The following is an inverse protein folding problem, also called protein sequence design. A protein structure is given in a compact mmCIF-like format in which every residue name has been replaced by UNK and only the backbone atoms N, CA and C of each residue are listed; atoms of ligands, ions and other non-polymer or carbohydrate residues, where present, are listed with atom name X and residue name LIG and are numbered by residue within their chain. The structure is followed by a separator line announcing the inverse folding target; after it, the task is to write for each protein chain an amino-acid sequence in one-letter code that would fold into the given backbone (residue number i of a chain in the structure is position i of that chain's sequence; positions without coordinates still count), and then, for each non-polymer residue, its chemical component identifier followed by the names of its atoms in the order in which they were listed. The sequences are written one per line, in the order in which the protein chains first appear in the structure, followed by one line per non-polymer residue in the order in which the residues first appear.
data_IF_433554389834
#
_entry.id   IF_433554389834
#
_cell.length_a   1.000
_cell.length_b   1.000
_cell.length_c   1.000
_cell.angle_alpha   90.00
_cell.angle_beta   90.00
_cell.angle_gamma   90.00
#
_symmetry.space_group_name_H-M   'P 1'
#
loop_
_entity.id
_entity.type
_entity.pdbx_description
1 polymer ?
#
# COMPACT_ATOMS: atom_id res chain seq x y z
N UNK A 1 14.22 22.05 0.66
CA UNK A 1 14.19 21.93 -0.94
C UNK A 1 12.71 21.10 -1.17
N UNK A 2 12.61 20.86 -2.53
CA UNK A 2 11.38 19.71 -3.22
C UNK A 2 11.88 18.19 -2.27
N UNK A 3 12.80 17.80 -2.58
CA UNK A 3 12.93 16.51 -2.10
C UNK A 3 12.78 16.34 -0.18
N UNK A 4 12.98 17.56 0.32
CA UNK A 4 13.26 17.51 2.02
C UNK A 4 11.41 17.33 1.56
N UNK A 5 10.63 18.08 1.23
CA UNK A 5 9.16 18.27 1.53
C UNK A 5 8.56 16.91 1.34
N UNK A 6 8.88 16.07 0.29
CA UNK A 6 8.56 14.88 -0.15
C UNK A 6 8.75 13.96 0.56
N UNK A 7 10.12 14.49 1.93
CA UNK A 7 10.19 13.20 3.06
C UNK A 7 9.08 13.03 3.46
N UNK A 8 8.91 14.29 3.83
CA UNK A 8 7.26 14.43 4.98
C UNK A 8 5.69 13.69 4.61
N UNK A 9 5.74 13.95 3.09
CA UNK A 9 4.46 13.52 2.77
C UNK A 9 3.81 11.68 2.83
N UNK A 10 4.98 10.86 2.97
CA UNK A 10 4.73 9.67 3.37
C UNK A 10 4.47 9.19 4.82
N UNK A 11 3.51 8.73 5.34
CA UNK A 11 3.22 8.26 6.95
C UNK A 11 2.24 7.29 7.04
N UNK A 12 1.53 7.36 8.23
CA UNK A 12 1.09 6.19 8.09
C UNK A 12 -0.51 6.65 8.01
N UNK A 13 -1.73 6.06 7.71
CA UNK A 13 -2.94 6.23 6.95
C UNK A 13 -3.47 6.26 8.03
N UNK A 14 -4.44 7.37 8.32
CA UNK A 14 -5.25 7.63 9.83
C UNK A 14 -6.76 6.47 9.02
N UNK A 15 -7.57 6.45 10.52
CA UNK A 15 -8.86 5.67 10.02
C UNK A 15 -9.63 6.58 8.73
N UNK A 16 -9.93 7.63 9.94
CA UNK A 16 -10.92 8.61 8.71
C UNK A 16 -10.18 9.29 7.02
N UNK A 17 -9.02 8.27 7.01
CA UNK A 17 -8.25 8.74 5.45
C UNK A 17 -9.15 7.81 4.89
N UNK A 18 -9.65 6.64 5.36
CA UNK A 18 -9.67 5.26 4.49
C UNK A 18 -10.80 5.56 3.73
N UNK A 19 -11.63 7.20 3.45
CA UNK A 19 -12.44 7.38 2.33
C UNK A 19 -12.39 7.48 1.38
N UNK A 20 -11.38 8.80 1.62
CA UNK A 20 -10.22 8.77 0.76
C UNK A 20 -9.49 7.83 -0.38
N UNK A 21 -9.11 7.19 0.17
CA UNK A 21 -8.49 6.01 0.09
C UNK A 21 -9.28 4.98 -1.04
N UNK A 22 -10.91 4.81 -0.58
CA UNK A 22 -11.62 4.43 -0.83
C UNK A 22 -12.12 5.22 -2.85
N UNK A 23 -12.43 6.26 -2.68
CA UNK A 23 -11.87 7.01 -3.67
C UNK A 23 -10.83 6.40 -4.86
N UNK A 24 -9.50 7.20 -4.40
CA UNK A 24 -8.82 6.35 -5.05
C UNK A 24 -8.90 5.41 -5.78
N UNK A 25 -9.04 3.76 -4.78
CA UNK A 25 -8.73 2.95 -5.52
C UNK A 25 -10.45 2.65 -6.53
N UNK A 26 -11.67 3.40 -6.50
CA UNK A 26 -12.17 3.54 -6.91
C UNK A 26 -12.02 3.15 -8.27
N UNK A 27 -11.17 4.63 -8.64
CA UNK A 27 -10.95 5.12 -9.57
C UNK A 27 -10.13 4.45 -10.09
N UNK A 28 -9.11 3.89 -9.34
CA UNK A 28 -7.84 3.29 -10.42
C UNK A 28 -8.20 1.74 -10.75
N UNK A 29 -8.98 0.74 -9.97
CA UNK A 29 -9.06 -0.66 -10.20
C UNK A 29 -10.60 -0.69 -11.27
N UNK A 30 -11.14 0.46 -11.07
CA UNK A 30 -12.52 0.20 -12.15
C UNK A 30 -11.46 0.78 -13.58
N UNK A 31 -10.87 1.37 -14.03
CA UNK A 31 -10.17 1.60 -14.66
C UNK A 31 -9.80 0.54 -15.62
N UNK A 32 -8.96 0.54 -16.41
CA UNK A 32 -7.96 -0.12 -17.40
C UNK A 32 -6.83 -0.30 -16.85
N UNK A 33 -5.89 -1.30 -16.77
CA UNK A 33 -6.52 -2.87 -17.51
C UNK A 33 -7.20 -3.78 -16.36
N UNK A 34 -7.60 -3.42 -15.15
CA UNK A 34 -8.52 -4.15 -14.44
C UNK A 34 -9.69 -4.26 -14.30
N UNK A 35 -10.57 -3.37 -14.92
CA UNK A 35 -12.17 -2.94 -15.05
C UNK A 35 -12.56 -3.75 -14.11
N UNK A 36 -12.27 -3.83 -12.90
CA UNK A 36 -13.25 -4.27 -11.58
C UNK A 36 -14.41 -3.42 -11.07
N UNK A 37 -15.07 -4.28 -10.92
CA UNK A 37 -16.42 -3.45 -10.70
C UNK A 37 -16.87 -2.71 -9.28
N UNK A 38 -15.41 -1.81 -8.79
CA UNK A 38 -15.92 -1.63 -7.41
C UNK A 38 -16.63 -0.10 -7.70
N UNK A 39 -17.24 0.35 -6.43
CA UNK A 39 -18.28 1.51 -6.12
C UNK A 39 -17.11 1.94 -4.95
N UNK A 40 -17.62 3.10 -4.58
CA UNK A 40 -16.84 4.04 -3.50
C UNK A 40 -17.33 2.93 -2.13
N UNK A 41 -18.94 2.37 -1.92
CA UNK A 41 -18.79 1.21 -0.90
C UNK A 41 -18.62 0.22 -0.71
N UNK A 42 -18.42 -0.25 -1.61
CA UNK A 42 -17.73 -1.85 -2.12
C UNK A 42 -15.64 -1.70 -1.53
N UNK A 43 -15.56 -0.47 -2.26
CA UNK A 43 -14.06 -0.05 -1.81
C UNK A 43 -13.79 0.28 -0.63
N UNK A 44 -14.59 1.03 -0.08
CA UNK A 44 -14.60 1.30 1.42
C UNK A 44 -14.79 -0.17 2.48
N UNK A 45 -15.49 -0.64 1.96
CA UNK A 45 -15.90 -2.29 2.86
C UNK A 45 -14.66 -2.74 2.99
N UNK A 46 -14.17 -3.32 1.14
CA UNK A 46 -12.69 -3.61 1.45
C UNK A 46 -11.74 -3.37 2.47
N UNK A 47 -11.13 -1.91 2.83
CA UNK A 47 -10.65 -1.23 3.17
C UNK A 47 -10.61 -1.18 4.36
N UNK A 48 -12.02 -1.25 4.57
CA UNK A 48 -12.94 -1.02 6.25
C UNK A 48 -12.25 -2.51 6.95
N UNK A 49 -12.80 -3.78 6.58
CA UNK A 49 -12.32 -4.58 6.93
C UNK A 49 -10.71 -5.04 6.89
N UNK A 50 -10.09 -4.56 5.28
CA UNK A 50 -8.61 -4.70 6.02
C UNK A 50 -8.22 -3.85 7.50
N UNK A 51 -8.60 -2.78 7.60
CA UNK A 51 -7.62 -1.99 8.95
C UNK A 51 -8.50 -2.66 9.67
N UNK A 52 -9.67 -3.59 10.10
CA UNK A 52 -9.75 -4.05 10.90
C UNK A 52 -9.04 -5.56 11.21
N UNK A 53 -8.24 -5.91 10.65
CA UNK A 53 -7.49 -6.83 10.53
C UNK A 53 -6.01 -7.25 11.66
N UNK A 54 -6.36 -7.94 12.99
CA UNK A 54 -5.37 -7.78 13.47
C UNK A 54 -3.78 -7.48 12.75
N UNK A 55 -2.67 -6.90 13.25
CA UNK A 55 -1.70 -6.51 12.79
C UNK A 55 -1.15 -5.62 11.58
N UNK A 56 -2.75 -5.21 11.27
CA UNK A 56 -2.82 -4.46 9.72
C UNK A 56 -1.75 -2.71 10.04
N UNK A 57 -1.53 -2.77 9.14
CA UNK A 57 -0.65 -1.41 8.95
C UNK A 57 -1.44 -0.63 7.33
N UNK A 58 -1.44 0.36 7.53
CA UNK A 58 -2.08 0.89 6.59
C UNK A 58 -1.09 2.57 6.74
N UNK A 59 -0.32 2.80 5.16
CA UNK A 59 0.37 3.97 4.59
C UNK A 59 0.05 5.16 3.54
N UNK A 60 0.42 6.02 3.83
CA UNK A 60 -0.42 7.16 2.84
C UNK A 60 1.10 7.98 2.08
N UNK A 61 0.61 8.47 1.06
CA UNK A 61 1.38 9.27 0.38
C UNK A 61 0.32 10.31 0.00
N UNK A 62 1.03 12.01 0.70
CA UNK A 62 0.00 12.85 0.99
C UNK A 62 0.76 14.19 -0.33
N UNK A 63 -0.10 14.88 -1.40
CA UNK A 63 0.44 15.48 -1.64
C UNK A 63 0.94 16.85 -0.70
N UNK A 64 2.71 17.49 -1.36
CA UNK A 64 2.71 18.47 -0.41
C UNK A 64 1.94 19.96 0.33
N UNK A 65 1.52 20.67 -1.40
CA UNK A 65 0.14 21.49 -1.03
C UNK A 65 -1.34 21.51 -0.50
N UNK A 66 -1.68 20.48 -1.04
CA UNK A 66 -3.08 20.06 -0.20
C UNK A 66 -3.41 19.30 0.79
N UNK A 67 -2.33 18.71 1.02
CA UNK A 67 -2.69 17.37 1.82
C UNK A 67 -3.59 16.21 1.54
N UNK A 68 -3.53 15.72 0.05
CA UNK A 68 -4.59 15.22 -0.35
C UNK A 68 -3.92 13.65 -0.44
N UNK A 69 -4.67 12.69 -0.19
CA UNK A 69 -4.08 11.19 -0.60
C UNK A 69 -3.43 11.03 -1.94
N UNK A 70 -2.89 10.47 -3.03
CA UNK A 70 -2.21 10.17 -3.90
C UNK A 70 -1.94 9.01 -3.81
N UNK A 71 -1.95 8.24 -2.83
CA UNK A 71 -1.17 6.58 -2.81
C UNK A 71 -1.29 6.17 -1.46
N UNK A 72 -1.53 5.01 -1.64
CA UNK A 72 -1.79 4.00 -0.43
C UNK A 72 -1.01 2.84 -0.07
N UNK A 73 -0.46 1.81 0.75
CA UNK A 73 -0.38 0.79 1.20
C UNK A 73 -1.28 0.35 2.14
N UNK A 74 -1.99 -0.49 2.15
CA UNK A 74 -2.59 -1.09 3.28
C UNK A 74 -1.94 -3.18 3.13
N UNK A 75 -1.65 -3.55 4.54
CA UNK A 75 -1.74 -4.93 5.01
C UNK A 75 -2.10 -5.19 6.06
N UNK A 76 -0.95 -6.60 6.45
CA UNK A 76 -1.35 -6.55 8.10
C UNK A 76 -0.07 -7.66 8.59
N UNK A 77 1.15 -7.37 9.50
CA UNK A 77 1.39 -8.65 10.20
C UNK A 77 0.45 -9.57 10.63
N UNK A 78 1.53 -10.46 10.44
CA UNK A 78 1.32 -12.31 11.49
C UNK A 78 2.03 -12.88 11.83
N UNK A 79 1.73 -13.59 13.15
CA UNK A 79 3.11 -14.28 13.74
C UNK A 79 3.09 -15.48 12.89
N UNK A 80 3.82 -15.85 12.43
CA UNK A 80 4.50 -17.31 11.91
C UNK A 80 5.65 -17.82 12.40
N UNK A 81 5.21 -19.19 13.41
CA UNK A 81 6.71 -19.80 14.14
C UNK A 81 7.22 -19.01 14.78
N UNK A 82 8.44 -18.67 14.78
CA UNK A 82 9.30 -17.52 15.83
C UNK A 82 9.61 -16.36 14.73
N UNK A 83 8.82 -15.85 14.20
CA UNK A 83 9.73 -14.68 13.07
C UNK A 83 7.89 -13.82 12.93
N UNK A 84 7.86 -12.82 12.60
CA UNK A 84 6.84 -12.41 11.77
C UNK A 84 6.85 -12.00 9.95
N UNK A 85 5.79 -12.21 9.87
CA UNK A 85 5.40 -12.15 8.24
C UNK A 85 4.33 -10.96 8.31
N UNK A 86 4.45 -10.30 6.85
CA UNK A 86 3.57 -9.13 6.59
C UNK A 86 2.89 -9.39 4.90
N UNK A 87 2.01 -9.11 5.10
CA UNK A 87 1.14 -9.64 3.71
C UNK A 87 0.65 -8.31 3.30
N UNK A 88 1.08 -7.74 2.47
CA UNK A 88 0.20 -6.63 1.28
C UNK A 88 -0.65 -7.17 0.30
N UNK A 89 -1.80 -6.38 1.51
CA UNK A 89 -3.30 -6.86 0.70
C UNK A 89 -3.33 -5.66 -0.75
N UNK A 90 -2.69 -4.47 -0.44
CA UNK A 90 -3.53 -3.68 -1.48
C UNK A 90 -2.32 -2.39 -1.47
N UNK A 91 -1.10 -2.15 -2.67
CA UNK A 91 -0.98 -0.83 -3.55
C UNK A 91 -1.42 -0.39 -4.39
N UNK A 92 -1.76 1.00 -4.00
CA UNK A 92 -2.81 2.03 -4.90
C UNK A 92 -2.21 3.06 -5.34
N UNK A 93 -1.92 3.88 -6.41
CA UNK A 93 -1.48 4.91 -6.87
C UNK A 93 -2.52 5.41 -7.65
N UNK A 94 -2.82 6.92 -7.64
CA UNK A 94 -3.66 7.35 -8.62
C UNK A 94 -3.04 7.47 -9.97
N UNK A 95 -3.40 7.21 -11.26
CA UNK A 95 -3.27 6.57 -12.35
C UNK A 95 -2.48 7.91 -13.08
N UNK A 96 -3.49 9.19 -12.62
CA UNK A 96 -2.30 10.30 -13.34
C UNK A 96 -1.02 10.61 -12.39
N UNK A 97 -0.82 9.62 -11.48
CA UNK A 97 0.43 10.50 -10.62
C UNK A 97 1.44 9.24 -10.35
N UNK A 98 1.08 7.47 -11.54
CA UNK A 98 2.17 6.65 -11.70
C UNK A 98 3.21 6.77 -12.81
N UNK A 99 4.09 5.97 -11.89
CA UNK A 99 5.51 6.52 -12.65
C UNK A 99 6.24 7.60 -12.16
N UNK A 100 5.81 8.44 -11.31
CA UNK A 100 6.29 9.89 -10.52
C UNK A 100 7.01 9.25 -9.38
N UNK A 101 7.32 8.00 -8.92
CA UNK A 101 8.16 7.67 -7.60
C UNK A 101 7.42 7.50 -6.22
N UNK A 102 5.87 7.53 -6.33
CA UNK A 102 5.38 7.98 -5.23
C UNK A 102 4.99 5.78 -4.76
N UNK A 103 4.79 5.08 -5.69
CA UNK A 103 4.70 3.70 -5.49
C UNK A 103 6.01 3.51 -4.34
N UNK A 104 7.39 3.74 -5.51
CA UNK A 104 8.36 3.55 -5.05
C UNK A 104 9.22 3.81 -2.90
N UNK A 105 8.59 5.50 -3.42
CA UNK A 105 8.24 6.15 -1.88
C UNK A 105 7.57 5.07 -0.73
N UNK A 106 6.35 4.53 -1.30
CA UNK A 106 5.47 3.60 -0.04
C UNK A 106 6.34 2.55 0.21
N UNK A 107 6.57 2.20 -0.71
CA UNK A 107 7.29 0.83 -1.06
C UNK A 107 8.89 1.09 0.34
N UNK A 108 9.21 2.09 -0.26
CA UNK A 108 10.37 2.49 0.86
C UNK A 108 10.08 2.38 2.21
N UNK A 109 8.96 3.41 2.45
CA UNK A 109 8.68 3.59 3.66
C UNK A 109 8.29 2.50 4.61
N UNK A 110 7.56 1.51 3.44
CA UNK A 110 6.85 -0.15 4.01
C UNK A 110 8.35 -0.85 4.96
N UNK A 111 9.29 -0.77 3.61
CA UNK A 111 10.10 -1.32 3.79
C UNK A 111 10.98 -0.98 5.43
N UNK A 112 10.95 0.30 5.62
CA UNK A 112 11.99 0.66 6.92
C UNK A 112 11.13 0.51 7.63
N UNK A 113 9.86 0.39 8.00
CA UNK A 113 8.85 0.05 8.94
C UNK A 113 8.89 -1.45 9.39
N UNK A 114 9.09 -2.55 8.47
CA UNK A 114 9.19 -4.08 8.56
C UNK A 114 10.21 -4.17 9.29
N UNK A 115 11.16 -3.72 8.42
CA UNK A 115 12.87 -3.36 9.27
C UNK A 115 12.68 -3.42 11.00
N UNK A 116 12.22 -2.22 11.23
CA UNK A 116 12.15 -1.56 12.45
C UNK A 116 11.04 -2.57 13.51
N UNK A 117 10.35 -3.06 13.01
CA UNK A 117 9.55 -3.79 13.59
C UNK A 117 10.05 -5.49 13.34
N UNK A 118 11.22 -5.76 12.87
CA UNK A 118 11.34 -7.03 12.59
C UNK A 118 10.60 -7.78 11.84
N UNK A 119 9.93 -7.94 11.03
CA UNK A 119 9.24 -8.65 10.60
C UNK A 119 10.31 -9.33 8.89
N UNK A 120 9.91 -10.48 9.24
CA UNK A 120 11.23 -11.11 7.76
C UNK A 120 11.47 -11.29 6.66
N UNK A 121 9.51 -11.62 6.42
CA UNK A 121 9.10 -12.01 5.05
C UNK A 121 8.09 -11.02 5.51
N UNK A 122 7.84 -10.83 3.64
CA UNK A 122 6.53 -9.96 3.35
C UNK A 122 5.53 -10.55 1.82
N UNK A 123 4.98 -10.20 1.50
CA UNK A 123 4.14 -11.12 0.63
C UNK A 123 3.00 -10.44 -0.21
N UNK A 124 2.78 -10.55 -1.56
CA UNK A 124 2.08 -9.90 -2.42
C UNK A 124 1.80 -10.59 -3.59
N UNK A 125 0.22 -10.28 -3.18
CA UNK A 125 -0.47 -10.81 -4.97
C UNK A 125 0.03 -10.99 -6.12
N UNK A 126 0.72 -11.84 -6.79
CA UNK A 126 1.07 -11.25 -8.29
C UNK A 126 0.01 -10.76 -9.07
N UNK A 127 -0.86 -11.06 -8.85
CA UNK A 127 -1.97 -11.11 -10.32
C UNK A 127 -3.06 -10.77 -9.02
N UNK A 128 -3.97 -9.54 -9.65
CA UNK A 128 -5.06 -8.96 -8.44
C UNK A 128 -6.05 -10.41 -8.69
N UNK A 129 -6.53 -10.77 -7.21
CA UNK A 129 -7.71 -11.62 -7.69
C UNK A 129 -7.53 -12.90 -7.77
N UNK A 130 -6.39 -13.64 -8.11
CA UNK A 130 -6.00 -15.42 -8.93
C UNK A 130 -4.78 -15.44 -8.72
N UNK A 131 -3.65 -14.68 -8.31
CA UNK A 131 -2.53 -14.92 -8.14
C UNK A 131 -2.51 -15.47 -6.61
N UNK A 132 -1.50 -16.69 -6.38
CA UNK A 132 -1.27 -17.13 -4.86
C UNK A 132 0.21 -15.83 -4.28
N UNK A 133 0.06 -15.52 -3.60
CA UNK A 133 0.75 -14.70 -2.68
C UNK A 133 2.48 -15.02 -2.73
N UNK A 134 3.20 -13.97 -3.66
CA UNK A 134 4.51 -14.15 -3.59
C UNK A 134 5.15 -13.35 -2.49
N UNK A 135 6.22 -14.18 -2.68
CA UNK A 135 7.21 -13.39 -1.68
C UNK A 135 8.47 -12.13 -1.87
N UNK A 136 7.89 -11.08 -1.45
CA UNK A 136 8.58 -9.96 -1.92
C UNK A 136 9.60 -9.68 -0.54
N UNK A 137 9.72 -9.91 0.20
CA UNK A 137 10.72 -10.01 1.22
C UNK A 137 11.38 -11.00 1.76
N UNK A 138 12.26 -11.10 1.56
CA UNK A 138 13.62 -11.77 2.27
C UNK A 138 14.49 -11.34 2.37
N UNK A 139 14.57 -10.25 3.16
CA UNK A 139 15.90 -9.70 3.56
C UNK A 139 16.20 -8.34 2.68
N UNK A 140 16.70 -9.39 1.06
CA UNK A 140 16.99 -8.21 0.23
C UNK A 140 16.23 -8.39 -1.10
N UNK A 141 15.03 -8.57 -0.93
CA UNK A 141 14.35 -8.94 -2.25
C UNK A 141 13.12 -7.44 -2.59
N UNK A 142 12.99 -6.95 -1.32
CA UNK A 142 11.94 -6.08 -1.45
C UNK A 142 12.35 -4.84 -2.50
N UNK A 143 13.85 -4.50 -3.05
CA UNK A 143 14.87 -3.44 -2.97
C UNK A 143 14.65 -4.17 -4.75
N UNK A 144 14.26 -5.17 -5.07
CA UNK A 144 14.05 -5.56 -6.52
C UNK A 144 12.46 -5.75 -6.90
N UNK A 145 11.48 -5.35 -6.51
CA UNK A 145 9.77 -5.05 -6.89
C UNK A 145 10.52 -3.96 -7.27
N UNK A 146 9.75 -3.57 -8.59
CA UNK A 146 9.23 -2.23 -9.35
C UNK A 146 8.23 -1.98 -9.30
N UNK A 147 7.40 -0.93 -8.73
CA UNK A 147 6.24 -1.13 -8.42
C UNK A 147 5.81 0.22 -9.59
N UNK A 148 4.50 -1.13 -10.75
CA UNK A 148 4.12 -0.32 -11.47
C UNK A 148 3.26 0.53 -11.23
N UNK A 149 3.04 0.65 -10.30
CA UNK A 149 1.51 1.65 -9.24
C UNK A 149 1.82 2.80 -9.44
#
# INVERSE_FOLDING_TARGET
SACYMMKNQVRLLRDKELEEAAIIYTNVFSGSPWNEPWSRNTAYARLYDISKTPGYIGIGYFHSENNKLIGFIVGNEEQWANYKTFYLNEICVLTSIQQTGVGTSLLTFLKELLVQRKVKEAYVSTERGQGKPARFLKRRVLSSINPVY
#
